data_IF_043199255032
#
_entry.id   IF_043199255032
#
_cell.length_a   1.000
_cell.length_b   1.000
_cell.length_c   1.000
_cell.angle_alpha   90.00
_cell.angle_beta   90.00
_cell.angle_gamma   90.00
#
_symmetry.space_group_name_H-M   'P 1'
#
loop_
_entity.id
_entity.type
_entity.pdbx_description
1 polymer ?
#
# COMPACT_ATOMS: atom_id res chain seq x y z
N UNK A 1 -18.37 11.39 6.39
CA UNK A 1 -17.96 10.06 7.80
C UNK A 1 -18.51 8.42 6.27
N UNK A 2 -19.00 8.93 4.95
CA UNK A 2 -19.04 8.14 4.64
C UNK A 2 -17.77 6.46 4.11
N UNK A 3 -16.30 7.58 4.11
CA UNK A 3 -15.03 6.72 3.98
C UNK A 3 -15.06 5.74 5.16
N UNK A 4 -15.42 6.49 6.83
CA UNK A 4 -15.32 5.61 7.97
C UNK A 4 -16.23 5.15 8.12
N UNK A 5 -17.68 5.44 7.52
CA UNK A 5 -18.46 4.53 7.66
C UNK A 5 -18.41 2.80 6.54
N UNK A 6 -17.26 2.76 6.24
CA UNK A 6 -17.11 1.89 5.14
C UNK A 6 -16.22 0.53 5.85
N UNK A 7 -15.73 1.22 7.21
CA UNK A 7 -14.95 0.18 7.45
C UNK A 7 -13.57 -0.39 6.89
N UNK A 8 -13.21 0.39 5.71
CA UNK A 8 -11.87 0.37 5.07
C UNK A 8 -10.69 1.00 5.83
N UNK A 9 -10.82 2.01 6.64
CA UNK A 9 -9.80 2.48 7.55
C UNK A 9 -9.51 2.05 8.60
N UNK A 10 -10.74 1.18 9.11
CA UNK A 10 -9.95 0.55 10.20
C UNK A 10 -8.98 0.00 10.70
N UNK A 11 -8.57 -0.65 10.12
CA UNK A 11 -7.39 -1.66 10.00
C UNK A 11 -5.85 -1.35 9.44
N UNK A 12 -5.85 -0.23 8.91
CA UNK A 12 -5.19 0.61 8.22
C UNK A 12 -4.09 1.60 8.64
N UNK A 13 -3.27 1.63 8.95
CA UNK A 13 -2.15 2.35 9.35
C UNK A 13 -2.56 4.20 8.63
N UNK A 14 -2.60 5.28 9.24
CA UNK A 14 -2.69 6.29 9.21
C UNK A 14 -4.68 6.40 8.54
N UNK A 15 -5.44 5.38 8.81
CA UNK A 15 -6.81 5.56 8.36
C UNK A 15 -7.16 5.41 7.22
N UNK A 16 -6.07 5.21 6.11
CA UNK A 16 -6.17 4.83 4.62
C UNK A 16 -5.77 3.88 3.99
N UNK A 17 -5.85 3.09 2.95
CA UNK A 17 -5.37 2.58 1.95
C UNK A 17 -5.10 3.28 0.74
N UNK A 18 -3.86 2.84 -0.03
CA UNK A 18 -3.94 3.24 -1.44
C UNK A 18 -4.76 2.02 -2.61
N UNK A 19 -5.08 1.03 -1.20
CA UNK A 19 -6.24 -0.03 -2.02
C UNK A 19 -7.44 0.25 -1.46
N UNK A 20 -8.58 0.30 -2.71
CA UNK A 20 -9.40 0.44 -2.16
C UNK A 20 -10.06 1.95 -2.48
N UNK A 21 -10.92 2.70 -1.86
CA UNK A 21 -12.17 3.86 -1.95
C UNK A 21 -11.05 4.89 -1.43
N UNK A 22 -10.10 4.61 -0.63
CA UNK A 22 -9.05 5.88 -0.25
C UNK A 22 -8.26 6.03 -1.39
N UNK A 23 -8.30 5.25 -2.73
CA UNK A 23 -7.49 5.82 -3.30
C UNK A 23 -8.04 7.14 -4.40
N UNK A 24 -9.11 7.40 -3.97
CA UNK A 24 -9.47 8.71 -4.67
C UNK A 24 -8.93 10.17 -4.16
N UNK A 25 -8.77 9.70 -2.72
CA UNK A 25 -8.11 11.03 -1.89
C UNK A 25 -6.64 11.25 -2.24
N UNK A 26 -5.83 10.24 -3.27
CA UNK A 26 -4.16 10.02 -3.10
C UNK A 26 -4.50 11.26 -4.62
N UNK A 27 -3.20 12.30 -4.20
CA UNK A 27 -3.48 12.90 -5.87
C UNK A 27 -2.05 12.44 -6.00
N UNK A 28 -0.87 12.27 -5.85
CA UNK A 28 -0.05 11.27 -6.55
C UNK A 28 0.77 10.08 -5.79
N UNK A 29 1.63 9.43 -5.91
CA UNK A 29 2.53 8.63 -4.98
C UNK A 29 3.78 8.91 -5.93
N UNK A 30 4.77 9.13 -5.28
CA UNK A 30 6.14 8.89 -5.52
C UNK A 30 6.95 8.14 -5.66
N UNK A 31 7.77 7.50 -5.75
CA UNK A 31 8.43 6.14 -5.37
C UNK A 31 7.38 4.49 -5.76
N UNK A 32 7.67 3.55 -5.03
CA UNK A 32 7.16 2.30 -5.68
C UNK A 32 5.82 2.41 -4.52
N UNK A 33 4.66 2.02 -5.32
CA UNK A 33 3.13 1.75 -4.93
C UNK A 33 3.09 0.73 -3.88
N UNK A 34 3.75 -0.42 -4.06
CA UNK A 34 3.76 -1.41 -3.02
C UNK A 34 4.10 -1.76 -1.78
N UNK A 35 5.54 -0.95 -1.35
CA UNK A 35 5.93 -0.29 -0.56
C UNK A 35 5.03 0.31 0.61
N UNK A 36 4.08 0.91 -0.35
CA UNK A 36 3.03 2.07 0.57
C UNK A 36 1.28 1.01 0.60
N UNK A 37 1.06 -0.39 0.04
CA UNK A 37 0.83 -0.84 0.02
C UNK A 37 1.09 -1.62 1.51
N UNK A 38 2.35 -2.27 1.57
CA UNK A 38 2.92 -2.69 2.89
C UNK A 38 4.16 -3.47 2.78
N UNK A 39 4.59 -3.53 1.03
CA UNK A 39 5.54 -4.61 1.06
C UNK A 39 6.40 -3.86 -0.20
N UNK A 40 7.47 -4.08 -0.18
CA UNK A 40 8.07 -3.39 -1.43
C UNK A 40 8.69 -5.16 -2.69
N UNK A 41 7.62 -5.67 -3.37
CA UNK A 41 8.04 -6.91 -3.47
C UNK A 41 9.24 -7.12 -4.79
N UNK A 42 9.01 -6.09 -5.53
CA UNK A 42 10.42 -6.06 -6.60
C UNK A 42 11.27 -5.65 -5.93
N UNK A 43 11.75 -4.79 -4.72
CA UNK A 43 12.87 -4.64 -4.61
C UNK A 43 13.09 -6.07 -3.56
N UNK A 44 12.04 -6.32 -3.05
CA UNK A 44 12.48 -7.74 -2.21
C UNK A 44 13.36 -8.89 -3.26
N UNK A 45 12.45 -8.96 -3.83
CA UNK A 45 12.60 -10.17 -5.09
C UNK A 45 14.34 -9.79 -5.69
N UNK A 46 14.78 -8.99 -5.68
CA UNK A 46 15.78 -8.22 -6.63
C UNK A 46 16.77 -8.46 -5.24
N UNK A 47 17.15 -8.37 -4.12
CA UNK A 47 17.49 -8.79 -3.11
C UNK A 47 17.57 -10.21 -2.56
N UNK A 48 16.72 -10.54 -2.85
CA UNK A 48 16.18 -12.32 -2.05
C UNK A 48 16.89 -13.06 -3.45
N UNK A 49 16.90 -13.07 -4.89
CA UNK A 49 17.05 -13.81 -5.72
C UNK A 49 18.93 -14.43 -5.60
N UNK A 50 19.77 -13.36 -5.08
CA UNK A 50 20.95 -14.62 -5.04
C UNK A 50 20.70 -15.99 -4.07
N UNK A 51 19.53 -15.58 -2.92
CA UNK A 51 19.68 -16.74 -2.29
C UNK A 51 18.68 -17.93 -2.72
N UNK A 52 18.55 -17.60 -3.99
CA UNK A 52 17.51 -18.98 -4.69
C UNK A 52 18.24 -20.02 -5.61
N UNK A 53 19.58 -19.67 -5.69
CA UNK A 53 20.34 -20.34 -6.59
C UNK A 53 21.25 -20.65 -6.04
#
# INVERSE_FOLDING_TARGET
IDYIATGEPMDKAGSYGLQGRAKAFVSAVDGCPNSVIGFPVDRFCLEVAPFLT
#
